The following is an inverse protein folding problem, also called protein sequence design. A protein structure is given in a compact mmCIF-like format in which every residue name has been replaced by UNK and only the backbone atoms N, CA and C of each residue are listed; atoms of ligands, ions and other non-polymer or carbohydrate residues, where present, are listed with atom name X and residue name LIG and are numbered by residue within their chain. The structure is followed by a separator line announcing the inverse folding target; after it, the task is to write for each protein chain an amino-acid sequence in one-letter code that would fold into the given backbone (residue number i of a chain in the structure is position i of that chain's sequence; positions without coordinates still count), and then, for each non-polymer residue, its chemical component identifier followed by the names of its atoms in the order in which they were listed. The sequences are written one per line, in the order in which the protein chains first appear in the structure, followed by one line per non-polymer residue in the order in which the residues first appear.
data_IF_070634217388
#
_entry.id   IF_070634217388
#
_cell.length_a   1.000
_cell.length_b   1.000
_cell.length_c   1.000
_cell.angle_alpha   90.00
_cell.angle_beta   90.00
_cell.angle_gamma   90.00
#
_symmetry.space_group_name_H-M   'P 1'
#
loop_
_entity.id
_entity.type
_entity.pdbx_description
1 polymer ?
#
# COMPACT_ATOMS: atom_id res chain seq x y z
N UNK A 1 38.49 -36.43 -70.13
CA UNK A 1 37.26 -36.46 -69.83
C UNK A 1 37.75 -36.33 -68.22
N UNK A 2 37.48 -35.08 -67.52
CA UNK A 2 37.63 -34.85 -65.94
C UNK A 2 36.21 -34.73 -65.47
N UNK A 3 35.57 -35.04 -65.11
CA UNK A 3 34.13 -34.77 -64.06
C UNK A 3 34.53 -33.61 -63.17
N UNK A 4 33.85 -32.38 -63.04
CA UNK A 4 34.27 -31.53 -62.09
C UNK A 4 32.60 -32.18 -60.94
N UNK A 5 33.12 -32.70 -59.53
CA UNK A 5 32.00 -32.84 -58.73
C UNK A 5 31.92 -31.32 -58.28
N UNK A 6 30.68 -31.09 -58.15
CA UNK A 6 29.98 -30.23 -57.45
C UNK A 6 29.53 -30.39 -56.17
N UNK A 7 30.55 -29.75 -55.46
CA UNK A 7 30.26 -29.89 -53.76
C UNK A 7 29.38 -29.15 -53.47
N UNK A 8 27.99 -29.58 -53.00
CA UNK A 8 26.70 -28.92 -52.63
C UNK A 8 26.57 -28.47 -50.91
N UNK A 9 27.02 -27.25 -50.46
CA UNK A 9 26.91 -26.81 -49.03
C UNK A 9 25.60 -26.85 -48.84
N UNK A 10 25.66 -27.65 -47.82
CA UNK A 10 24.29 -27.68 -46.90
C UNK A 10 24.28 -25.91 -46.19
N UNK A 11 22.82 -26.17 -46.36
CA UNK A 11 21.77 -24.81 -46.08
C UNK A 11 22.31 -24.67 -44.31
N UNK A 12 22.78 -23.09 -44.01
CA UNK A 12 22.82 -23.01 -42.40
C UNK A 12 22.08 -22.79 -41.99
N UNK A 13 21.53 -23.43 -40.97
CA UNK A 13 20.46 -23.61 -39.97
C UNK A 13 20.46 -22.07 -39.30
N UNK A 14 19.94 -20.85 -40.32
CA UNK A 14 19.64 -20.09 -39.54
C UNK A 14 18.16 -19.72 -38.56
N UNK A 15 17.50 -20.47 -39.24
CA UNK A 15 15.73 -20.33 -38.28
C UNK A 15 15.51 -20.67 -37.27
N UNK A 16 16.56 -21.77 -36.66
CA UNK A 16 16.08 -22.36 -35.46
C UNK A 16 17.04 -20.68 -34.35
N UNK A 17 18.49 -20.52 -34.30
CA UNK A 17 18.87 -19.53 -34.00
C UNK A 17 17.92 -18.31 -33.54
N UNK A 18 17.10 -17.59 -34.65
CA UNK A 18 16.52 -16.30 -34.53
C UNK A 18 15.23 -16.86 -33.86
N UNK A 19 14.63 -18.08 -34.14
CA UNK A 19 13.37 -18.51 -32.98
C UNK A 19 13.78 -18.44 -31.60
N UNK A 20 14.74 -18.90 -31.45
CA UNK A 20 15.34 -19.30 -29.84
C UNK A 20 15.80 -18.28 -29.44
N UNK A 21 16.41 -16.88 -30.01
CA UNK A 21 16.51 -15.82 -29.44
C UNK A 21 15.45 -14.39 -29.37
N UNK A 22 13.94 -14.69 -30.18
CA UNK A 22 13.34 -14.02 -30.25
C UNK A 22 12.32 -14.71 -28.72
N UNK A 23 12.42 -15.79 -28.93
CA UNK A 23 11.49 -16.11 -27.89
C UNK A 23 12.32 -16.16 -26.23
N UNK A 24 13.48 -16.13 -25.87
CA UNK A 24 14.84 -15.80 -25.07
C UNK A 24 14.03 -14.02 -24.90
N UNK A 25 14.49 -13.51 -25.47
CA UNK A 25 13.97 -11.26 -25.27
C UNK A 25 11.86 -11.73 -25.02
N UNK A 26 11.68 -12.29 -25.45
CA UNK A 26 9.92 -12.07 -24.92
C UNK A 26 10.17 -12.62 -23.63
N UNK A 27 10.98 -13.91 -23.56
CA UNK A 27 11.29 -14.51 -22.11
C UNK A 27 11.47 -13.48 -20.92
N UNK A 28 12.09 -12.52 -21.62
CA UNK A 28 13.24 -11.53 -20.62
C UNK A 28 12.60 -10.61 -20.40
N UNK A 29 11.34 -9.93 -21.38
CA UNK A 29 10.66 -9.04 -21.42
C UNK A 29 9.49 -9.42 -20.19
N UNK A 30 9.25 -10.42 -20.38
CA UNK A 30 8.07 -10.87 -19.29
C UNK A 30 8.25 -10.92 -17.98
N UNK A 31 10.06 -11.21 -17.82
CA UNK A 31 10.10 -11.43 -16.78
C UNK A 31 10.81 -10.16 -15.79
N UNK A 32 11.38 -9.08 -16.64
CA UNK A 32 11.43 -7.47 -16.74
C UNK A 32 9.73 -6.96 -16.15
N UNK A 33 8.85 -7.49 -17.09
CA UNK A 33 7.56 -7.01 -16.53
C UNK A 33 6.98 -7.43 -15.07
N UNK A 34 7.38 -8.76 -14.66
CA UNK A 34 7.47 -9.06 -13.19
C UNK A 34 7.84 -8.88 -12.63
N UNK A 35 9.04 -8.78 -12.46
CA UNK A 35 9.85 -7.96 -11.30
C UNK A 35 9.41 -6.53 -11.29
N UNK A 36 8.89 -5.61 -12.66
CA UNK A 36 8.38 -3.64 -12.24
C UNK A 36 7.01 -4.01 -11.51
N UNK A 37 5.72 -5.16 -11.78
CA UNK A 37 4.94 -5.37 -11.23
C UNK A 37 5.27 -5.09 -9.69
N UNK A 38 6.24 -6.66 -9.21
CA UNK A 38 6.07 -6.38 -8.00
C UNK A 38 6.85 -5.24 -7.07
N UNK A 39 8.28 -4.60 -7.63
CA UNK A 39 8.56 -3.52 -7.26
C UNK A 39 8.44 -2.16 -7.16
N UNK A 40 7.15 -1.75 -8.01
CA UNK A 40 6.52 -0.56 -8.55
C UNK A 40 4.95 -0.10 -7.50
N UNK A 41 4.74 -0.97 -6.75
CA UNK A 41 3.73 -1.39 -5.89
C UNK A 41 3.73 0.01 -4.42
N UNK A 42 4.73 0.47 -4.57
CA UNK A 42 4.45 1.27 -2.98
C UNK A 42 4.64 3.01 -3.49
N UNK A 43 3.78 3.13 -4.20
CA UNK A 43 3.70 4.42 -4.20
C UNK A 43 3.27 5.16 -2.58
N UNK A 44 3.89 6.08 -2.37
CA UNK A 44 3.84 6.98 -1.35
C UNK A 44 2.07 7.07 -0.49
N UNK A 45 1.67 6.57 -0.05
CA UNK A 45 -0.03 7.10 0.40
C UNK A 45 -0.05 7.97 1.15
N UNK A 46 -0.54 8.51 0.80
CA UNK A 46 -0.86 10.16 1.68
C UNK A 46 -2.52 10.05 2.17
N UNK A 47 -2.14 10.45 3.94
CA UNK A 47 -3.40 10.34 4.80
C UNK A 47 -4.15 11.89 3.84
N UNK A 48 -5.64 11.88 3.70
CA UNK A 48 -6.47 13.27 3.41
C UNK A 48 -6.14 14.03 4.78
N UNK A 49 -6.39 15.24 4.70
CA UNK A 49 -6.00 16.63 5.06
C UNK A 49 -7.06 16.48 6.38
N UNK A 50 -8.38 15.22 6.32
CA UNK A 50 -9.23 15.80 7.27
C UNK A 50 -8.90 14.51 8.71
N UNK A 51 -8.12 14.10 8.32
CA UNK A 51 -7.87 13.19 9.50
C UNK A 51 -6.37 13.56 10.19
N UNK A 52 -5.57 14.37 9.92
CA UNK A 52 -4.26 14.21 9.95
C UNK A 52 -4.69 15.36 11.12
N UNK A 53 -3.65 14.90 12.07
CA UNK A 53 -3.72 14.98 13.46
C UNK A 53 -3.99 14.44 14.84
N UNK A 54 -3.93 14.76 16.28
CA UNK A 54 -3.92 13.51 17.16
C UNK A 54 -5.70 13.26 18.01
N UNK A 55 -6.23 12.21 17.85
CA UNK A 55 -7.40 12.14 18.03
C UNK A 55 -7.17 11.82 19.63
N UNK A 56 -8.39 11.65 20.26
CA UNK A 56 -8.63 11.09 21.89
C UNK A 56 -9.96 10.82 21.94
N UNK A 57 -10.15 9.58 23.60
CA UNK A 57 -11.23 9.46 23.65
C UNK A 57 -11.68 9.75 24.85
N UNK A 58 -12.71 10.17 25.72
CA UNK A 58 -12.88 10.19 27.11
C UNK A 58 -13.40 8.57 27.31
N UNK A 59 -13.06 7.72 26.97
CA UNK A 59 -13.83 6.41 27.12
C UNK A 59 -12.95 5.76 28.76
N UNK A 60 -13.37 5.19 29.62
CA UNK A 60 -12.55 4.85 30.42
C UNK A 60 -11.81 3.48 29.93
N UNK A 61 -10.54 3.60 30.28
CA UNK A 61 -9.30 2.62 30.16
C UNK A 61 -9.00 3.33 28.44
N UNK A 62 -8.81 4.40 27.92
CA UNK A 62 -7.86 4.63 27.34
C UNK A 62 -7.72 6.50 27.63
N UNK A 63 -7.84 6.58 28.45
CA UNK A 63 -7.74 8.40 29.94
C UNK A 63 -6.14 8.76 28.88
N UNK A 64 -5.03 7.85 28.56
CA UNK A 64 -3.17 7.96 27.99
C UNK A 64 -3.37 7.53 26.51
N UNK A 65 -4.39 7.19 25.90
CA UNK A 65 -4.95 6.75 25.12
C UNK A 65 -5.03 7.30 23.64
N UNK A 66 -4.53 7.52 22.46
CA UNK A 66 -3.81 8.82 21.01
C UNK A 66 -3.71 7.99 19.88
N UNK A 67 -4.50 7.70 19.05
CA UNK A 67 -4.52 7.98 17.97
C UNK A 67 -4.38 8.81 16.82
N UNK A 68 -2.95 8.99 16.45
CA UNK A 68 -2.78 10.15 15.33
C UNK A 68 -2.11 9.39 14.35
N UNK A 69 -3.01 10.62 12.93
CA UNK A 69 -2.82 10.56 12.12
C UNK A 69 -1.89 11.52 11.63
N UNK A 70 -0.81 10.90 10.80
CA UNK A 70 0.39 12.04 9.67
C UNK A 70 0.12 11.62 8.37
N UNK A 71 0.39 12.64 7.67
CA UNK A 71 0.71 12.50 6.14
C UNK A 71 0.71 10.90 5.44
N UNK A 72 1.56 10.48 6.08
CA UNK A 72 1.96 8.85 5.91
C UNK A 72 2.23 7.94 6.85
N UNK A 73 2.11 8.60 8.48
CA UNK A 73 1.72 6.95 9.32
C UNK A 73 0.72 7.47 10.23
N UNK A 74 -0.05 6.02 11.13
CA UNK A 74 -0.55 6.12 11.77
C UNK A 74 -0.14 5.64 13.35
N UNK A 75 -0.20 6.54 14.18
CA UNK A 75 0.78 6.55 15.57
C UNK A 75 -0.45 6.13 16.42
N UNK A 76 -0.63 4.70 17.37
CA UNK A 76 -0.97 4.68 18.19
C UNK A 76 0.05 4.60 19.91
N UNK A 77 -0.69 5.70 20.16
CA UNK A 77 -0.10 5.81 21.34
C UNK A 77 -1.21 4.86 22.84
N UNK A 78 -0.68 4.31 24.20
CA UNK A 78 -1.56 3.47 24.98
C UNK A 78 -0.18 4.16 26.39
N UNK A 79 -1.36 4.82 26.78
CA UNK A 79 -0.22 5.49 27.90
C UNK A 79 1.39 6.15 27.66
N UNK A 80 2.10 6.93 28.22
CA UNK A 80 3.72 7.63 28.52
C UNK A 80 4.55 6.31 27.80
N UNK A 81 4.42 4.98 28.25
CA UNK A 81 5.35 3.87 27.85
C UNK A 81 5.50 3.04 26.20
N UNK A 82 4.23 3.55 25.70
CA UNK A 82 3.94 2.45 24.45
C UNK A 82 3.38 3.34 23.13
N UNK A 83 4.66 4.10 22.42
CA UNK A 83 4.43 5.06 21.12
C UNK A 83 4.22 3.53 19.91
N UNK A 84 3.34 3.50 18.97
CA UNK A 84 3.98 2.16 17.71
C UNK A 84 3.57 3.30 16.76
N UNK A 85 4.03 3.88 15.78
CA UNK A 85 3.98 4.41 14.79
C UNK A 85 4.26 3.48 13.62
N UNK A 86 3.22 3.68 12.82
CA UNK A 86 3.49 2.82 11.79
C UNK A 86 2.82 3.54 10.38
N UNK A 87 4.20 3.33 9.43
CA UNK A 87 3.30 3.56 7.83
C UNK A 87 1.95 3.28 7.12
N UNK A 88 1.73 4.38 6.81
CA UNK A 88 0.25 4.00 5.69
C UNK A 88 0.46 3.93 4.29
N UNK A 89 0.81 2.53 3.97
CA UNK A 89 0.70 1.72 2.42
C UNK A 89 -0.21 2.03 1.75
N UNK A 90 -1.59 2.02 2.32
CA UNK A 90 -2.81 2.62 1.49
C UNK A 90 -4.24 2.59 2.16
N UNK A 91 -4.84 4.00 1.56
CA UNK A 91 -5.95 4.11 1.68
C UNK A 91 -7.66 3.74 1.08
N UNK A 92 -8.43 2.91 1.97
CA UNK A 92 -9.60 2.86 0.86
C UNK A 92 -10.28 3.90 1.59
N UNK A 93 -11.67 4.50 0.36
CA UNK A 93 -12.81 5.76 0.81
C UNK A 93 -13.60 5.59 0.46
N UNK A 94 -14.48 5.18 1.27
CA UNK A 94 -16.25 5.02 0.96
C UNK A 94 -17.19 5.62 1.72
N UNK A 95 -17.60 6.76 0.66
CA UNK A 95 -18.73 7.73 1.33
C UNK A 95 -20.47 7.23 1.77
N UNK A 96 -20.46 7.46 3.08
CA UNK A 96 -21.38 6.96 3.54
C UNK A 96 -22.53 8.25 4.25
N UNK A 97 -23.13 8.67 3.26
CA UNK A 97 -24.19 10.20 3.79
C UNK A 97 -23.13 11.32 4.65
N UNK A 98 -23.24 11.24 6.03
CA UNK A 98 -22.85 12.15 6.32
C UNK A 98 -21.53 11.74 7.24
N UNK A 99 -21.30 10.59 7.22
CA UNK A 99 -19.75 10.16 7.24
C UNK A 99 -19.12 9.53 5.92
N UNK A 100 -17.85 9.11 6.05
CA UNK A 100 -16.87 8.46 5.24
C UNK A 100 -16.32 7.50 6.05
N UNK A 101 -16.43 6.37 5.29
CA UNK A 101 -15.86 5.16 5.89
C UNK A 101 -14.54 4.98 5.23
N UNK A 102 -13.23 5.19 6.02
CA UNK A 102 -11.64 5.29 5.96
C UNK A 102 -11.37 3.83 6.20
N UNK A 103 -10.90 3.05 5.33
CA UNK A 103 -9.70 2.06 5.70
C UNK A 103 -7.98 2.24 5.37
N UNK A 104 -7.64 2.41 6.40
CA UNK A 104 -6.09 2.66 6.66
C UNK A 104 -5.64 1.46 6.58
N UNK A 105 -4.69 0.95 5.68
CA UNK A 105 -3.47 -0.49 5.27
C UNK A 105 -2.37 0.21 6.23
N UNK A 106 -1.66 -0.22 7.17
CA UNK A 106 -0.56 0.35 7.61
C UNK A 106 0.68 -0.50 8.01
N UNK A 107 1.68 -0.66 8.21
CA UNK A 107 2.65 -1.66 8.78
C UNK A 107 4.14 -1.39 8.16
N UNK A 108 5.35 -2.40 8.79
CA UNK A 108 5.88 -1.73 8.60
C UNK A 108 6.91 -2.51 7.12
N UNK A 109 6.82 -3.57 7.02
CA UNK A 109 6.52 -3.90 5.73
C UNK A 109 4.96 -4.83 5.15
N UNK A 110 5.33 -5.47 3.75
CA UNK A 110 3.97 -6.05 3.14
C UNK A 110 3.21 -7.30 3.71
N UNK A 111 4.60 -7.79 4.53
CA UNK A 111 4.10 -9.18 5.46
C UNK A 111 2.72 -9.07 6.87
N UNK A 112 3.52 -7.53 7.44
CA UNK A 112 2.83 -6.99 8.75
C UNK A 112 1.72 -6.28 8.19
N UNK A 113 1.18 -6.12 7.04
CA UNK A 113 -0.15 -4.76 6.78
C UNK A 113 -1.33 -5.46 7.49
N UNK A 114 -1.49 -4.48 8.54
CA UNK A 114 -2.99 -4.48 9.37
C UNK A 114 -3.83 -3.66 8.93
N UNK A 115 -4.77 -3.25 9.43
CA UNK A 115 -6.33 -2.74 8.15
C UNK A 115 -6.95 -1.95 9.95
N UNK A 116 -6.85 -0.86 9.58
CA UNK A 116 -7.97 0.26 10.01
C UNK A 116 -9.22 0.61 9.53
N UNK A 117 -10.39 -0.01 10.12
CA UNK A 117 -11.54 0.54 9.65
C UNK A 117 -12.37 1.59 10.37
N UNK A 118 -12.74 2.91 10.14
CA UNK A 118 -13.06 3.83 10.94
C UNK A 118 -14.52 4.77 9.95
N UNK A 119 -15.56 5.18 10.89
CA UNK A 119 -16.30 6.10 10.23
C UNK A 119 -15.78 7.45 11.14
N UNK A 120 -15.36 8.15 9.77
CA UNK A 120 -15.48 9.64 9.91
C UNK A 120 -16.77 10.64 10.13
N UNK A 121 -17.03 11.57 10.98
CA UNK A 121 -18.30 12.59 10.57
C UNK A 121 -17.89 13.56 10.69
N UNK A 122 -17.57 14.09 9.24
CA UNK A 122 -17.80 15.35 8.85
C UNK A 122 -17.89 16.52 9.67
N UNK A 123 -19.17 16.62 10.18
CA UNK A 123 -19.72 17.95 11.00
C UNK A 123 -19.22 17.48 12.22
N UNK A 124 -19.25 16.34 12.93
CA UNK A 124 -18.51 16.05 14.24
C UNK A 124 -17.34 16.55 14.42
N UNK A 125 -16.47 16.06 13.39
CA UNK A 125 -14.85 16.18 13.20
C UNK A 125 -14.67 14.93 14.53
N UNK A 126 -15.49 13.63 14.07
CA UNK A 126 -15.20 12.91 15.28
C UNK A 126 -14.88 11.32 14.37
N UNK A 127 -14.08 10.24 14.85
CA UNK A 127 -13.38 9.61 14.38
C UNK A 127 -14.59 8.31 15.24
N UNK A 128 -14.88 7.37 14.67
CA UNK A 128 -15.32 5.73 15.22
C UNK A 128 -15.29 5.05 14.73
N UNK A 129 -14.49 3.93 15.30
CA UNK A 129 -14.08 2.18 14.75
C UNK A 129 -14.94 1.56 14.55
N UNK A 130 -15.24 1.06 13.14
CA UNK A 130 -16.20 0.15 12.77
C UNK A 130 -16.35 -1.26 13.38
N UNK A 131 -15.69 -1.41 14.03
CA UNK A 131 -15.95 -2.77 15.24
C UNK A 131 -15.70 -2.00 16.66
N UNK A 132 -15.96 -1.21 17.14
CA UNK A 132 -16.25 -0.22 18.40
C UNK A 132 -16.61 0.71 18.71
N UNK A 133 -18.37 0.71 17.31
CA UNK A 133 -18.81 2.06 17.60
C UNK A 133 -19.18 3.32 19.06
N UNK A 134 -19.00 2.70 20.17
CA UNK A 134 -19.16 3.13 21.21
C UNK A 134 -17.95 4.00 21.65
N UNK A 135 -16.42 3.73 20.79
CA UNK A 135 -15.31 4.51 21.13
C UNK A 135 -15.75 5.66 20.13
N UNK A 136 -15.99 6.77 20.85
CA UNK A 136 -15.62 8.23 19.66
C UNK A 136 -14.45 9.34 20.23
N UNK A 137 -13.87 9.69 19.13
CA UNK A 137 -12.37 9.64 18.79
C UNK A 137 -13.05 11.53 18.39
N UNK A 138 -12.71 11.66 19.70
CA UNK A 138 -12.63 13.50 19.29
C UNK A 138 -11.32 13.92 18.57
N UNK A 139 -11.22 15.36 17.99
CA UNK A 139 -9.78 15.74 17.29
C UNK A 139 -9.24 16.58 19.12
N UNK A 140 -8.10 16.21 19.23
CA UNK A 140 -7.10 17.12 20.59
C UNK A 140 -7.69 18.56 20.03
N UNK A 141 -7.59 19.28 20.80
CA UNK A 141 -8.27 20.51 20.75
C UNK A 141 -6.57 21.23 21.00
N UNK A 142 -5.89 21.65 19.64
CA UNK A 142 -4.30 22.37 20.24
C UNK A 142 -4.61 23.54 21.41
N UNK A 143 -3.97 23.32 22.56
CA UNK A 143 -4.21 24.26 24.00
C UNK A 143 -3.27 25.74 22.70
N UNK A 144 -3.66 26.52 22.63
CA UNK A 144 -3.23 27.73 22.02
C UNK A 144 -2.41 28.63 23.36
#
# INVERSE_FOLDING_TARGET
MREATTATALPVDTGSDRRTRVLLAIACVMLAGLIYAVVVRDEAVSCPNELIGAWETSARGYEDGMLVFTKTDVIFSVGAEHVDAQAVRGLETIPNGLRTLYTVIYGDSRRDEQTLSFYYHTKEQTITFKNQSHLVWARKALQS
#
